data_IF_441216218486
#
_entry.id   IF_441216218486
#
_cell.length_a   1.000
_cell.length_b   1.000
_cell.length_c   1.000
_cell.angle_alpha   90.00
_cell.angle_beta   90.00
_cell.angle_gamma   90.00
#
_symmetry.space_group_name_H-M   'P 1'
#
loop_
_entity.id
_entity.type
_entity.pdbx_description
1 polymer ?
#
# COMPACT_ATOMS: atom_id res chain seq x y z
N UNK A 1 -10.48 11.04 -10.85
CA UNK A 1 -9.81 11.13 -9.86
C UNK A 1 -9.14 10.10 -9.40
N UNK A 2 -7.58 9.76 -9.17
CA UNK A 2 -7.30 8.32 -9.28
C UNK A 2 -7.66 7.47 -7.86
N UNK A 3 -8.03 6.65 -7.39
CA UNK A 3 -8.58 6.39 -5.78
C UNK A 3 -7.86 5.55 -5.53
N UNK A 4 -7.65 4.29 -5.91
CA UNK A 4 -6.79 2.66 -6.09
C UNK A 4 -5.71 3.16 -5.27
N UNK A 5 -5.20 2.45 -4.52
CA UNK A 5 -3.49 2.32 -3.91
C UNK A 5 -3.94 0.77 -3.74
N UNK A 6 -2.83 0.00 -4.62
CA UNK A 6 -3.09 -1.76 -5.16
C UNK A 6 -1.75 -2.37 -4.42
N UNK A 7 -2.02 -2.75 -3.25
CA UNK A 7 -1.26 -3.97 -3.01
C UNK A 7 -1.49 -5.27 -3.88
N UNK A 8 -0.23 -5.51 -4.58
CA UNK A 8 -0.06 -6.34 -5.32
C UNK A 8 1.11 -7.72 -5.27
N UNK A 9 0.98 -8.60 -4.80
CA UNK A 9 2.29 -9.18 -4.27
C UNK A 9 2.66 -10.42 -5.03
N UNK A 10 1.56 -10.52 -6.42
CA UNK A 10 2.19 -11.57 -6.54
C UNK A 10 3.51 -11.44 -8.10
N UNK A 11 4.19 -12.48 -8.08
CA UNK A 11 5.38 -12.33 -8.87
C UNK A 11 5.06 -12.02 -10.45
N UNK A 12 5.38 -10.70 -11.24
CA UNK A 12 5.66 -10.73 -12.61
C UNK A 12 5.10 -12.07 -13.74
N UNK A 13 6.16 -12.80 -13.19
CA UNK A 13 6.42 -13.92 -14.40
C UNK A 13 5.46 -15.24 -14.12
N UNK A 14 4.65 -14.85 -12.40
CA UNK A 14 3.43 -16.34 -12.07
C UNK A 14 2.25 -15.48 -13.00
N UNK A 15 2.21 -14.22 -12.99
CA UNK A 15 0.97 -13.47 -13.35
C UNK A 15 1.10 -12.54 -13.72
N UNK A 16 1.79 -12.28 -15.13
CA UNK A 16 1.94 -11.35 -15.72
C UNK A 16 0.55 -10.48 -16.87
N UNK A 17 -0.53 -11.58 -17.09
CA UNK A 17 -1.68 -10.59 -17.33
C UNK A 17 -2.55 -9.84 -16.10
N UNK A 18 -2.02 -10.01 -14.85
CA UNK A 18 -2.77 -8.84 -14.05
C UNK A 18 -1.62 -8.02 -13.64
N UNK A 19 -0.59 -8.09 -14.17
CA UNK A 19 0.57 -6.53 -13.97
C UNK A 19 -0.26 -5.85 -15.19
N UNK A 20 -0.62 -6.10 -16.29
CA UNK A 20 -0.63 -5.50 -17.46
C UNK A 20 -2.25 -4.90 -17.30
N UNK A 21 -3.14 -5.65 -16.49
CA UNK A 21 -4.13 -4.93 -16.28
C UNK A 21 -4.28 -3.50 -14.89
N UNK A 22 -2.99 -3.70 -14.22
CA UNK A 22 -2.84 -2.43 -13.54
C UNK A 22 -2.36 -1.59 -14.55
N UNK A 23 -0.97 -1.87 -15.17
CA UNK A 23 -0.71 -0.92 -16.04
C UNK A 23 -1.57 -0.28 -17.20
N UNK A 24 -2.44 -1.20 -17.88
CA UNK A 24 -3.69 -0.54 -18.64
C UNK A 24 -4.64 0.49 -17.38
N UNK A 25 -4.90 -0.10 -16.14
CA UNK A 25 -5.72 0.92 -15.18
C UNK A 25 -4.80 1.97 -15.03
N UNK A 26 -3.63 2.30 -14.84
CA UNK A 26 -2.93 3.53 -14.36
C UNK A 26 -3.73 4.77 -14.09
N UNK A 27 -4.51 5.53 -15.12
CA UNK A 27 -5.12 6.73 -14.96
C UNK A 27 -6.20 6.50 -13.86
N UNK A 28 -6.51 5.24 -12.89
CA UNK A 28 -7.44 4.99 -11.79
C UNK A 28 -6.36 4.81 -10.67
N UNK A 29 -5.21 4.44 -10.95
CA UNK A 29 -4.27 4.11 -9.81
C UNK A 29 -3.67 5.04 -8.99
N UNK A 30 -3.70 5.62 -7.82
CA UNK A 30 -2.76 6.78 -7.16
C UNK A 30 -1.77 5.66 -6.88
N UNK A 31 -1.36 4.44 -6.95
CA UNK A 31 -0.42 4.36 -6.79
C UNK A 31 -0.47 2.19 -6.61
N UNK A 32 0.64 1.70 -6.86
CA UNK A 32 1.26 0.41 -6.97
C UNK A 32 1.55 0.18 -5.90
N UNK A 33 1.64 -0.97 -4.87
CA UNK A 33 2.79 -1.36 -4.01
C UNK A 33 3.25 -2.63 -4.27
N UNK A 34 4.72 -2.43 -4.05
CA UNK A 34 5.84 -3.33 -4.94
C UNK A 34 6.09 -4.23 -3.81
N UNK A 35 5.93 -5.57 -3.37
CA UNK A 35 6.56 -6.16 -2.18
C UNK A 35 7.45 -7.76 -2.91
N UNK A 36 8.19 -7.58 -3.51
CA UNK A 36 9.22 -8.80 -4.04
C UNK A 36 8.99 -9.72 -3.21
N UNK A 37 9.65 -9.64 -2.22
CA UNK A 37 9.87 -10.66 -0.67
C UNK A 37 9.68 -10.35 0.95
N UNK A 38 8.45 -9.67 1.52
CA UNK A 38 7.96 -8.98 2.13
C UNK A 38 8.78 -8.01 2.51
N UNK A 39 9.47 -7.59 1.40
CA UNK A 39 10.36 -6.03 0.89
C UNK A 39 11.26 -6.25 0.06
N UNK A 40 12.48 -4.91 -0.52
CA UNK A 40 12.79 -5.57 -2.30
C UNK A 40 13.69 -7.04 -1.94
N UNK A 41 13.70 -8.21 -1.35
CA UNK A 41 14.64 -9.41 -1.53
C UNK A 41 16.18 -9.04 -1.43
N UNK A 42 17.04 -9.89 -1.30
CA UNK A 42 17.95 -9.85 -1.18
C UNK A 42 19.03 -9.55 -2.10
N UNK A 43 17.99 -9.68 -3.59
CA UNK A 43 18.85 -9.07 -4.73
C UNK A 43 18.29 -8.72 -6.17
N UNK A 44 17.92 -8.46 -6.65
CA UNK A 44 17.67 -7.16 -7.57
C UNK A 44 16.79 -8.14 -8.46
N UNK A 45 15.63 -8.10 -8.76
CA UNK A 45 14.48 -8.62 -9.40
C UNK A 45 14.24 -8.36 -11.09
N UNK A 46 14.73 -8.70 -11.88
CA UNK A 46 14.39 -7.98 -13.04
C UNK A 46 12.94 -8.32 -13.82
N UNK A 47 12.34 -9.03 -13.26
CA UNK A 47 10.39 -8.85 -13.51
C UNK A 47 10.06 -8.24 -12.60
N UNK A 48 9.99 -7.76 -11.52
CA UNK A 48 9.71 -6.46 -10.79
C UNK A 48 10.25 -5.00 -11.10
N UNK A 49 11.32 -5.13 -12.20
CA UNK A 49 12.23 -4.01 -12.09
C UNK A 49 11.18 -3.54 -13.72
N UNK A 50 11.08 -4.30 -14.18
CA UNK A 50 10.29 -4.13 -15.76
C UNK A 50 8.65 -4.05 -15.63
N UNK A 51 8.11 -4.56 -14.93
CA UNK A 51 7.03 -4.12 -14.15
C UNK A 51 6.73 -2.55 -13.35
N UNK A 52 7.92 -2.24 -12.52
CA UNK A 52 7.70 -1.08 -12.20
C UNK A 52 8.01 0.10 -12.88
N UNK A 53 8.86 0.26 -14.39
CA UNK A 53 9.11 0.67 -15.16
C UNK A 53 8.23 1.57 -15.94
N UNK A 54 7.58 0.07 -15.84
CA UNK A 54 5.84 0.29 -17.31
C UNK A 54 5.18 1.09 -16.33
N UNK A 55 4.93 0.82 -14.77
CA UNK A 55 3.70 1.93 -14.29
C UNK A 55 4.49 3.02 -14.15
N UNK A 56 5.35 3.28 -14.04
CA UNK A 56 6.13 4.23 -13.26
C UNK A 56 5.76 5.59 -14.96
N UNK A 57 6.16 4.41 -16.26
CA UNK A 57 5.72 5.11 -17.91
C UNK A 57 4.58 5.37 -17.97
N UNK A 58 3.27 4.42 -17.33
CA UNK A 58 1.96 4.91 -17.32
C UNK A 58 1.52 5.82 -16.44
N UNK A 59 2.28 6.55 -15.56
CA UNK A 59 1.95 7.26 -14.75
C UNK A 59 1.82 7.44 -13.22
N UNK A 60 1.88 5.98 -12.99
CA UNK A 60 1.61 5.11 -11.61
C UNK A 60 2.75 5.37 -10.77
N UNK A 61 2.17 6.02 -9.52
CA UNK A 61 3.53 6.07 -8.68
C UNK A 61 3.61 4.15 -8.02
N UNK A 62 5.15 3.79 -7.80
CA UNK A 62 5.28 2.50 -7.35
C UNK A 62 5.65 2.66 -5.70
N UNK A 63 5.09 2.32 -4.75
CA UNK A 63 5.41 2.29 -3.50
C UNK A 63 6.36 1.10 -3.02
N UNK A 64 7.53 1.50 -2.68
CA UNK A 64 8.49 0.21 -2.26
C UNK A 64 8.01 -0.93 -0.92
N UNK A 65 7.13 -1.63 -0.81
CA UNK A 65 6.65 -1.93 0.85
C UNK A 65 8.23 -2.21 1.65
N UNK A 66 7.91 -1.93 3.19
CA UNK A 66 8.71 -2.35 4.03
C UNK A 66 8.00 -2.83 5.11
N UNK A 67 8.12 -3.65 5.71
CA UNK A 67 7.75 -4.36 7.48
C UNK A 67 8.11 -2.97 8.16
N UNK A 68 8.01 -2.91 9.50
CA UNK A 68 8.04 -2.30 10.20
C UNK A 68 7.92 -3.09 11.71
N UNK A 69 7.62 -4.37 11.82
CA UNK A 69 7.28 -5.62 12.77
C UNK A 69 6.92 -4.34 13.86
N UNK A 70 6.06 -3.03 13.96
CA UNK A 70 5.69 -2.69 14.74
C UNK A 70 6.54 -1.74 15.76
N UNK A 71 7.92 -1.29 14.98
CA UNK A 71 8.97 -0.71 15.45
C UNK A 71 9.52 -1.21 16.55
N UNK A 72 9.46 -2.50 15.97
CA UNK A 72 10.45 -3.84 16.31
C UNK A 72 11.42 -3.85 15.80
N UNK A 73 11.65 -4.07 14.56
CA UNK A 73 13.01 -3.63 13.57
C UNK A 73 13.77 -2.66 13.98
N UNK A 74 15.18 -2.76 13.79
CA UNK A 74 15.94 -1.52 13.91
C UNK A 74 15.36 -0.87 12.21
N UNK A 75 15.92 0.45 12.74
CA UNK A 75 15.05 1.75 11.97
C UNK A 75 16.39 1.54 10.42
N UNK A 76 17.90 1.37 10.96
CA UNK A 76 18.73 1.16 9.79
C UNK A 76 18.20 0.10 8.81
N UNK A 77 17.55 -0.94 9.59
CA UNK A 77 17.10 -2.22 8.36
C UNK A 77 15.87 -1.94 7.29
N UNK A 78 14.94 -1.26 8.44
CA UNK A 78 13.95 -0.72 7.12
C UNK A 78 14.59 0.78 6.27
N UNK A 79 15.40 1.57 6.39
CA UNK A 79 16.02 2.12 5.70
C UNK A 79 16.92 1.74 4.48
N UNK A 80 17.65 0.36 4.80
CA UNK A 80 18.48 -0.30 3.91
C UNK A 80 17.42 -0.87 2.71
N UNK A 81 16.20 -1.63 3.35
CA UNK A 81 15.29 -2.44 2.16
C UNK A 81 14.85 -1.34 1.20
N UNK A 82 14.38 0.57 2.16
CA UNK A 82 13.67 1.65 1.04
C UNK A 82 14.66 1.96 0.29
N UNK A 83 16.11 2.21 0.28
CA UNK A 83 16.67 2.12 -0.45
C UNK A 83 17.02 1.32 -1.47
N UNK A 84 17.15 -0.02 -1.17
CA UNK A 84 17.30 -1.14 -2.04
C UNK A 84 16.14 -0.83 -2.80
N UNK A 85 14.71 -0.62 -2.60
CA UNK A 85 13.07 -0.32 -3.76
C UNK A 85 13.76 0.42 -4.47
N UNK A 86 14.28 1.68 -3.87
CA UNK A 86 14.60 2.67 -4.93
C UNK A 86 15.58 2.73 -5.89
N UNK A 87 16.68 1.78 -5.90
CA UNK A 87 17.59 2.00 -6.65
C UNK A 87 17.93 0.88 -7.12
N UNK A 88 17.08 -0.31 -6.93
CA UNK A 88 16.34 -1.50 -7.40
C UNK A 88 15.34 -1.36 -8.96
N UNK A 89 14.16 -1.16 -8.10
CA UNK A 89 12.66 -0.87 -8.42
C UNK A 89 12.34 0.61 -9.29
N UNK A 90 13.66 1.62 -8.83
CA UNK A 90 12.98 3.16 -9.16
C UNK A 90 11.76 3.38 -8.13
N UNK A 91 11.23 2.73 -7.34
CA UNK A 91 10.25 3.39 -6.26
C UNK A 91 10.07 4.99 -6.15
N UNK A 92 8.81 5.36 -5.95
CA UNK A 92 8.42 6.55 -5.97
C UNK A 92 8.05 6.88 -4.56
N UNK A 93 8.37 6.33 -3.74
CA UNK A 93 7.95 6.14 -2.65
C UNK A 93 7.96 5.26 -1.60
N UNK A 94 7.76 4.98 -0.13
CA UNK A 94 7.44 4.05 0.81
C UNK A 94 5.97 3.57 1.07
N UNK A 95 5.94 2.35 1.33
CA UNK A 95 4.78 1.26 1.62
C UNK A 95 5.31 1.26 2.83
N UNK A 96 5.40 1.63 4.43
CA UNK A 96 5.48 1.25 5.68
C UNK A 96 4.11 0.19 6.26
N UNK A 97 5.00 -1.22 6.75
CA UNK A 97 3.51 -1.51 6.95
C UNK A 97 4.01 -2.07 8.40
N UNK A 98 2.79 -2.51 8.99
CA UNK A 98 2.82 -2.94 10.99
C UNK A 98 3.04 -1.61 11.53
N UNK A 99 2.79 -0.73 11.19
CA UNK A 99 2.91 0.50 11.59
C UNK A 99 1.91 0.56 13.28
N UNK A 100 2.72 1.11 14.65
CA UNK A 100 2.26 1.45 15.23
C UNK A 100 0.78 2.31 15.52
N UNK A 101 0.08 2.21 16.13
CA UNK A 101 -1.31 3.67 16.25
C UNK A 101 -0.69 4.53 16.96
N UNK A 102 -0.37 3.96 18.32
CA UNK A 102 -0.21 4.62 19.64
C UNK A 102 1.09 6.23 19.29
N UNK A 103 0.71 6.77 20.01
CA UNK A 103 1.63 7.88 20.16
C UNK A 103 3.62 7.57 20.43
N UNK A 104 3.33 6.50 20.96
CA UNK A 104 5.11 6.15 21.73
C UNK A 104 6.06 6.08 20.90
N UNK A 105 5.67 5.06 19.88
CA UNK A 105 6.64 5.10 18.66
C UNK A 105 7.11 6.27 17.63
N UNK A 106 5.83 7.41 17.51
CA UNK A 106 5.92 8.28 16.75
C UNK A 106 7.45 8.64 16.52
N UNK A 107 8.30 8.82 17.47
CA UNK A 107 9.53 9.43 16.95
C UNK A 107 10.66 8.43 16.38
N UNK A 108 9.94 6.91 16.53
CA UNK A 108 10.60 5.97 15.00
C UNK A 108 10.32 5.91 13.80
N UNK A 109 9.43 6.27 13.97
CA UNK A 109 8.62 6.90 12.40
C UNK A 109 9.03 8.17 11.33
N UNK A 110 8.88 9.24 12.38
CA UNK A 110 9.22 10.39 11.96
C UNK A 110 10.89 10.61 11.63
N UNK A 111 11.58 9.40 11.74
CA UNK A 111 12.86 9.23 11.52
C UNK A 111 13.09 8.49 10.20
N UNK A 112 12.74 7.37 9.96
CA UNK A 112 11.97 6.11 8.94
C UNK A 112 11.23 7.81 7.57
N UNK A 113 10.48 8.56 8.18
CA UNK A 113 10.29 9.52 6.98
C UNK A 113 11.00 10.59 6.28
N UNK A 114 12.03 10.98 7.51
CA UNK A 114 12.97 11.70 6.65
C UNK A 114 14.24 11.08 5.78
N UNK A 115 14.12 9.59 5.65
CA UNK A 115 14.93 8.73 4.87
C UNK A 115 13.86 8.49 3.89
N UNK A 116 12.58 8.70 3.48
CA UNK A 116 11.86 8.39 2.50
C UNK A 116 12.35 9.35 1.24
N UNK A 117 11.96 9.23 0.08
CA UNK A 117 11.97 10.09 -0.68
C UNK A 117 10.30 9.90 -1.74
N UNK A 118 9.89 11.33 -1.54
CA UNK A 118 8.53 10.70 -2.59
C UNK A 118 7.32 10.67 -1.42
N UNK A 119 6.36 9.67 -2.18
CA UNK A 119 4.98 9.46 -1.14
C UNK A 119 5.42 8.34 0.11
N UNK A 120 4.86 8.64 1.01
CA UNK A 120 4.73 8.25 2.53
C UNK A 120 3.65 7.89 2.78
N UNK A 121 3.39 5.94 2.56
CA UNK A 121 2.16 5.78 3.26
C UNK A 121 2.37 4.83 4.46
N UNK A 122 1.52 4.99 5.48
CA UNK A 122 1.98 4.25 6.41
C UNK A 122 0.76 3.11 6.56
N UNK A 123 0.78 2.24 7.02
CA UNK A 123 -0.15 1.05 6.84
C UNK A 123 -0.53 0.54 8.96
N UNK A 124 -1.57 1.39 9.25
CA UNK A 124 -1.73 1.02 10.71
C UNK A 124 -2.94 -0.13 10.78
N UNK A 125 -3.62 -0.34 9.74
CA UNK A 125 -4.60 -1.16 9.75
C UNK A 125 -5.71 -0.88 10.60
N UNK A 126 -5.83 0.46 11.23
CA UNK A 126 -7.19 1.08 12.28
C UNK A 126 -6.44 2.21 12.43
N UNK A 127 -7.30 3.40 12.84
CA UNK A 127 -7.22 4.98 12.88
C UNK A 127 -6.43 5.16 13.77
N UNK A 128 -4.98 5.66 13.80
CA UNK A 128 -3.92 6.17 14.08
C UNK A 128 -4.13 7.30 15.09
N UNK A 129 -2.91 7.85 16.04
CA UNK A 129 -2.67 8.70 16.51
C UNK A 129 -2.55 10.23 15.58
N UNK A 130 -3.28 11.35 15.47
CA UNK A 130 -3.41 12.61 15.05
C UNK A 130 -1.80 13.15 14.19
N UNK A 131 -0.77 12.76 15.06
CA UNK A 131 0.34 12.63 15.13
C UNK A 131 1.02 12.46 13.80
N UNK A 132 0.55 11.27 13.39
CA UNK A 132 1.21 10.77 12.11
C UNK A 132 0.58 11.70 10.61
N UNK A 133 -0.56 12.06 10.55
CA UNK A 133 -0.63 13.15 9.34
C UNK A 133 0.63 14.09 9.14
N UNK A 134 1.41 14.39 10.45
CA UNK A 134 2.38 15.44 9.90
C UNK A 134 3.33 14.97 8.91
N UNK A 135 3.50 13.30 9.02
CA UNK A 135 4.69 12.80 8.85
C UNK A 135 4.42 11.88 7.28
N UNK A 136 3.15 11.83 6.93
CA UNK A 136 2.59 10.78 5.84
C UNK A 136 1.67 11.58 4.36
N UNK A 137 1.71 10.98 3.65
CA UNK A 137 1.17 11.70 2.45
C UNK A 137 -0.44 10.76 2.76
N UNK A 138 -0.17 9.27 2.90
CA UNK A 138 -1.23 8.37 3.62
C UNK A 138 -0.91 7.62 4.24
N UNK A 139 -2.24 7.47 5.11
CA UNK A 139 -3.07 6.51 6.58
C UNK A 139 -3.90 5.73 6.02
N UNK A 140 -2.85 4.45 6.14
CA UNK A 140 -4.43 3.65 6.24
C UNK A 140 -4.91 3.13 7.28
N UNK A 141 -6.13 3.44 7.47
CA UNK A 141 -6.79 3.81 8.76
C UNK A 141 -7.60 2.74 8.80
N UNK A 142 -7.79 1.62 7.65
CA UNK A 142 -8.23 -0.05 8.20
C UNK A 142 -7.82 -1.05 7.10
N UNK A 143 -7.67 -1.65 7.63
CA UNK A 143 -7.21 -2.92 6.83
C UNK A 143 -8.34 -3.79 7.62
N UNK A 144 -8.45 -5.16 6.68
CA UNK A 144 -9.46 -6.50 7.04
C UNK A 144 -10.32 -6.66 6.06
N UNK A 145 -11.18 -7.79 6.77
CA UNK A 145 -12.43 -8.17 5.85
C UNK A 145 -13.67 -7.81 5.42
N UNK A 146 -13.90 -7.94 4.28
CA UNK A 146 -15.43 -7.35 4.29
C UNK A 146 -16.46 -7.44 5.41
N UNK A 147 -16.72 -8.42 6.04
CA UNK A 147 -17.61 -8.85 6.52
C UNK A 147 -16.79 -8.05 8.40
N UNK A 148 -15.78 -7.44 8.54
CA UNK A 148 -15.77 -6.70 9.79
C UNK A 148 -15.94 -5.34 9.07
N UNK A 149 -15.38 -4.95 7.54
CA UNK A 149 -15.63 -3.53 7.63
C UNK A 149 -17.16 -2.93 7.19
N UNK A 150 -18.18 -4.17 7.08
CA UNK A 150 -19.85 -3.24 7.26
C UNK A 150 -20.04 -3.33 8.95
N UNK A 151 -19.64 -3.98 9.19
CA UNK A 151 -20.09 -3.97 10.96
C UNK A 151 -19.38 -3.19 12.14
N UNK A 152 -18.25 -2.13 11.11
CA UNK A 152 -17.10 -1.20 11.55
C UNK A 152 -18.15 0.48 11.82
N UNK A 153 -18.62 0.88 12.86
CA UNK A 153 -18.92 2.37 12.75
C UNK A 153 -17.96 2.97 11.68
N UNK A 154 -18.03 4.28 10.78
CA UNK A 154 -16.87 4.83 10.78
C UNK A 154 -16.46 5.58 11.88
N UNK A 155 -15.00 5.87 12.31
CA UNK A 155 -14.35 6.43 13.18
C UNK A 155 -13.77 7.71 12.30
N UNK A 156 -14.57 8.63 12.76
CA UNK A 156 -14.06 10.24 12.08
C UNK A 156 -12.55 10.47 12.58
N UNK A 157 -12.04 10.59 11.69
CA UNK A 157 -10.34 11.05 11.83
C UNK A 157 -10.86 12.44 12.25
N UNK A 158 -9.93 12.53 12.82
CA UNK A 158 -9.21 13.88 13.89
C UNK A 158 -8.12 14.33 13.48
N UNK A 159 -7.60 14.28 12.42
CA UNK A 159 -6.25 14.30 12.22
C UNK A 159 -5.49 15.47 11.40
N UNK A 160 -6.69 16.57 10.91
CA UNK A 160 -6.50 17.42 9.77
C UNK A 160 -6.85 16.78 8.29
N UNK A 161 -6.66 17.84 7.42
CA UNK A 161 -7.04 17.18 5.93
C UNK A 161 -5.98 17.33 4.95
N UNK A 162 -4.56 17.33 5.31
CA UNK A 162 -3.62 17.56 4.30
C UNK A 162 -3.02 15.73 3.66
N UNK A 163 -3.32 15.00 4.64
CA UNK A 163 -3.43 13.84 4.72
C UNK A 163 -4.66 12.86 4.11
N UNK A 164 -3.80 11.90 3.14
CA UNK A 164 -4.81 10.87 2.38
C UNK A 164 -5.44 9.77 3.21
N UNK A 165 -7.34 9.38 3.60
CA UNK A 165 -6.78 7.99 4.17
C UNK A 165 -7.24 6.85 3.18
N UNK A 166 -6.82 5.75 3.72
CA UNK A 166 -6.83 4.66 2.92
C UNK A 166 -7.45 3.61 3.69
N UNK A 167 -8.35 2.46 2.79
CA UNK A 167 -8.83 1.65 3.42
C UNK A 167 -8.70 0.17 2.48
N UNK A 168 -7.92 -0.68 3.18
CA UNK A 168 -7.19 -1.49 2.59
C UNK A 168 -8.64 -2.79 2.75
N UNK A 169 -9.59 -3.79 1.81
CA UNK A 169 -10.41 -4.28 2.57
C UNK A 169 -10.09 -5.50 1.59
N UNK A 170 -10.23 -6.76 2.09
CA UNK A 170 -10.64 -7.99 1.10
C UNK A 170 -11.28 -9.19 1.50
N UNK A 171 -11.67 -9.92 1.11
CA UNK A 171 -13.08 -10.71 1.29
C UNK A 171 -14.03 -10.37 0.53
N UNK A 172 -14.13 -9.39 -0.81
CA UNK A 172 -15.17 -8.68 -1.21
C UNK A 172 -15.81 -9.60 -2.30
N UNK A 173 -17.25 -9.94 -2.17
CA UNK A 173 -17.84 -10.56 -3.07
C UNK A 173 -18.10 -9.80 -4.24
N UNK A 174 -18.09 -10.69 -5.49
CA UNK A 174 -18.28 -10.26 -6.67
C UNK A 174 -19.45 -9.40 -6.88
N UNK A 175 -19.51 -8.32 -7.62
CA UNK A 175 -20.80 -7.68 -7.81
C UNK A 175 -21.16 -6.72 -6.64
N UNK A 176 -20.25 -6.64 -5.78
CA UNK A 176 -20.18 -5.69 -4.31
C UNK A 176 -19.24 -4.53 -4.96
N UNK A 177 -20.32 -3.43 -5.72
CA UNK A 177 -19.12 -1.92 -5.26
C UNK A 177 -19.00 -1.60 -4.05
N UNK A 178 -17.68 -1.37 -3.48
CA UNK A 178 -17.56 -1.20 -1.84
C UNK A 178 -17.56 0.00 -1.69
N UNK A 179 -18.28 0.94 -1.48
CA UNK A 179 -18.71 2.26 -1.09
C UNK A 179 -17.36 2.75 0.18
N UNK A 180 -16.77 3.10 0.02
CA UNK A 180 -16.02 3.23 1.22
C UNK A 180 -15.88 4.82 1.94
N UNK A 181 -17.17 4.77 2.78
CA UNK A 181 -17.23 5.67 3.72
C UNK A 181 -15.97 6.18 4.50
N UNK A 182 -15.22 7.19 4.51
CA UNK A 182 -14.42 8.02 5.09
C UNK A 182 -13.29 7.82 4.92
N UNK A 183 -12.88 7.15 3.27
CA UNK A 183 -11.54 7.10 2.89
C UNK A 183 -11.31 7.61 1.65
N UNK A 184 -10.20 8.47 1.56
CA UNK A 184 -9.90 9.36 0.16
C UNK A 184 -9.34 8.62 -1.32
N UNK A 185 -9.06 6.95 -0.78
CA UNK A 185 -8.32 6.33 -1.08
C UNK A 185 -8.65 4.78 -0.83
N UNK A 186 -8.43 3.61 -1.64
CA UNK A 186 -9.19 2.29 -1.20
C UNK A 186 -8.26 1.17 -1.58
N UNK A 187 -8.40 0.09 -1.48
CA UNK A 187 -8.21 -1.08 -2.54
C UNK A 187 -9.40 -2.07 -1.63
N UNK A 188 -10.23 -2.84 -2.56
CA UNK A 188 -11.42 -4.17 -2.07
C UNK A 188 -10.77 -5.19 -3.33
N UNK A 189 -10.24 -6.43 -2.82
CA UNK A 189 -9.99 -7.38 -3.14
C UNK A 189 -10.73 -8.31 -2.82
N UNK A 190 -11.18 -9.64 -3.55
CA UNK A 190 -11.72 -10.90 -3.31
C UNK A 190 -10.88 -11.80 -3.06
N UNK A 191 -9.90 -11.40 -2.39
CA UNK A 191 -8.64 -12.89 -2.09
C UNK A 191 -9.14 -12.67 -0.07
N UNK A 192 -8.82 -13.62 0.21
CA UNK A 192 -8.58 -14.21 1.37
C UNK A 192 -8.09 -15.67 2.08
N UNK A 193 -7.77 -15.32 3.25
CA UNK A 193 -7.18 -16.06 4.14
C UNK A 193 -5.71 -15.24 4.56
N UNK A 194 -4.66 -15.84 4.30
CA UNK A 194 -2.93 -14.94 4.77
C UNK A 194 -2.77 -14.47 3.81
N UNK A 195 -2.90 -14.61 2.53
CA UNK A 195 -2.67 -13.54 1.33
C UNK A 195 -3.48 -13.04 0.31
N UNK A 196 -4.33 -12.51 0.61
CA UNK A 196 -5.19 -11.39 0.10
C UNK A 196 -5.08 -10.71 -1.32
N UNK A 197 -3.52 -9.82 -0.64
CA UNK A 197 -3.21 -9.34 -1.71
C UNK A 197 -2.75 -10.18 -3.12
N UNK A 198 -2.70 -11.12 -2.72
CA UNK A 198 -2.79 -11.75 -4.46
C UNK A 198 -3.61 -12.01 -5.54
N UNK A 199 -4.32 -10.89 -5.48
CA UNK A 199 -5.90 -10.88 -5.78
C UNK A 199 -5.97 -9.37 -6.52
N UNK A 200 -6.10 -9.35 -7.46
CA UNK A 200 -6.97 -7.71 -8.35
C UNK A 200 -8.00 -7.34 -7.80
N UNK A 201 -8.72 -6.03 -7.45
CA UNK A 201 -10.19 -5.74 -7.76
C UNK A 201 -10.72 -6.32 -8.94
N UNK A 202 -11.86 -6.57 -8.39
CA UNK A 202 -12.71 -7.25 -9.21
C UNK A 202 -12.84 -6.56 -10.79
N UNK A 203 -12.99 -5.04 -10.57
CA UNK A 203 -12.85 -3.70 -11.54
C UNK A 203 -11.64 -3.95 -12.21
N UNK A 204 -10.90 -4.75 -12.36
CA UNK A 204 -9.27 -4.39 -12.40
C UNK A 204 -8.74 -5.74 -12.93
N UNK A 205 -9.42 -6.94 -12.87
CA UNK A 205 -9.55 -8.41 -13.26
C UNK A 205 -9.25 -8.60 -15.00
N UNK A 206 -8.59 -9.07 -15.28
CA UNK A 206 -8.04 -9.34 -16.58
C UNK A 206 -9.31 -9.51 -17.24
N UNK A 207 -9.63 -9.24 -18.70
CA UNK A 207 -10.95 -9.95 -19.55
C UNK A 207 -10.78 -11.52 -19.36
N UNK A 208 -11.58 -12.41 -18.93
CA UNK A 208 -11.61 -14.14 -19.40
C UNK A 208 -11.38 -14.28 -20.53
#
# INVERSE_FOLDING_TARGET
MSTLLVPYYEHPSVRPAEWDALITAAPRLYGVVLNPASGPGDAPDEAFAEVAARLRAAGTRVLGYADTDYARRPSADVVRDLTRHRDWYGTDGAFLDQVTSGPEEFAYYRRLATAVRGTLALNHGTTPHPSYARIADVLVTFEGTWSTYRRQPSSPWRGGTDVRLCHLVYGVPEGVDPAMEGADLYCAVPGVGDHPWGTLPHTLEPAR
#
